data_IF_513961740375
#
_entry.id   IF_513961740375
#
_cell.length_a   1.000
_cell.length_b   1.000
_cell.length_c   1.000
_cell.angle_alpha   90.00
_cell.angle_beta   90.00
_cell.angle_gamma   90.00
#
_symmetry.space_group_name_H-M   'P 1'
#
loop_
_entity.id
_entity.type
_entity.pdbx_description
1 polymer ?
#
# COMPACT_ATOMS: atom_id res chain seq x y z
N UNK A 1 -4.32 27.69 8.02
CA UNK A 1 -4.35 26.82 7.13
C UNK A 1 -5.22 25.24 7.38
N UNK A 2 -6.14 25.08 6.37
CA UNK A 2 -6.69 23.78 6.38
C UNK A 2 -5.68 22.99 5.94
N UNK A 3 -5.56 21.78 7.22
CA UNK A 3 -4.91 20.11 6.66
C UNK A 3 -5.00 20.05 5.29
N UNK A 4 -4.51 19.16 3.98
CA UNK A 4 -4.44 19.13 2.91
C UNK A 4 -5.40 17.59 3.21
N UNK A 5 -6.53 17.42 3.20
CA UNK A 5 -7.10 16.08 2.94
C UNK A 5 -6.75 15.16 2.10
N UNK A 6 -6.15 14.25 3.33
CA UNK A 6 -6.29 13.21 2.88
C UNK A 6 -6.65 11.93 2.07
N UNK A 7 -6.50 11.46 1.00
CA UNK A 7 -7.21 10.12 -0.02
C UNK A 7 -7.55 8.84 0.93
N UNK A 8 -8.07 8.59 0.48
CA UNK A 8 -8.68 6.98 1.19
C UNK A 8 -7.80 6.04 0.04
N UNK A 9 -7.47 4.54 0.93
CA UNK A 9 -7.11 3.51 -0.37
C UNK A 9 -7.83 2.89 -0.82
N UNK A 10 -9.54 3.26 -0.18
CA UNK A 10 -10.41 3.16 -0.84
C UNK A 10 -11.12 3.73 -1.67
N UNK A 11 -10.80 4.92 -2.20
CA UNK A 11 -10.70 5.80 -3.12
C UNK A 11 -10.83 5.29 -4.70
N UNK A 12 -11.69 5.17 -5.64
CA UNK A 12 -11.49 4.26 -6.54
C UNK A 12 -10.26 5.04 -8.04
N UNK A 13 -9.89 6.46 -7.47
CA UNK A 13 -8.41 6.70 -7.84
C UNK A 13 -7.29 6.49 -7.52
N UNK A 14 -6.75 5.40 -6.41
CA UNK A 14 -6.41 5.10 -5.93
C UNK A 14 -5.98 3.32 -6.16
N UNK A 15 -4.68 2.62 -6.10
CA UNK A 15 -4.68 1.64 -7.29
C UNK A 15 -3.43 1.21 -6.41
N UNK A 16 -3.79 -0.47 -5.80
CA UNK A 16 -2.80 -1.47 -4.79
C UNK A 16 -2.82 -2.85 -5.84
N UNK A 17 -1.75 -3.56 -5.53
CA UNK A 17 -2.22 -4.85 -5.37
C UNK A 17 -1.26 -5.51 -4.57
N UNK A 18 -1.96 -6.54 -4.19
CA UNK A 18 -1.44 -7.63 -3.19
C UNK A 18 -0.22 -8.52 -3.97
N UNK A 19 0.60 -8.31 -3.51
CA UNK A 19 1.83 -9.04 -3.24
C UNK A 19 1.96 -10.80 -3.79
N UNK A 20 1.67 -11.17 -4.57
CA UNK A 20 1.89 -12.88 -4.57
C UNK A 20 3.56 -13.65 -4.73
N UNK A 21 3.04 -14.56 -4.12
CA UNK A 21 5.00 -14.96 -4.14
C UNK A 21 4.96 -15.95 -5.86
N UNK A 22 6.06 -15.47 -6.26
CA UNK A 22 6.48 -15.89 -7.20
C UNK A 22 7.98 -17.07 -7.27
N UNK A 23 8.46 -17.02 -6.05
CA UNK A 23 9.37 -18.17 -5.71
C UNK A 23 8.85 -19.30 -4.81
N UNK A 24 9.91 -20.28 -5.23
CA UNK A 24 9.48 -22.04 -4.13
C UNK A 24 9.47 -21.39 -2.58
N UNK A 25 8.65 -22.43 -1.76
CA UNK A 25 8.25 -22.21 -1.04
C UNK A 25 8.97 -22.66 0.35
N UNK A 26 10.09 -23.22 -0.39
CA UNK A 26 11.55 -22.81 0.98
C UNK A 26 12.18 -21.58 0.68
N UNK A 27 12.14 -20.48 -0.06
CA UNK A 27 12.68 -19.73 -0.44
C UNK A 27 12.04 -18.14 0.86
N UNK A 28 10.87 -18.11 0.54
CA UNK A 28 9.82 -17.38 1.42
C UNK A 28 9.25 -17.79 2.18
N UNK A 29 8.76 -19.10 2.21
CA UNK A 29 7.73 -19.75 3.39
C UNK A 29 6.41 -19.64 2.96
N UNK A 30 6.08 -19.10 1.46
CA UNK A 30 4.82 -19.21 1.01
C UNK A 30 4.39 -20.09 -0.73
N UNK A 31 3.65 -20.71 -0.54
CA UNK A 31 3.36 -21.40 -1.59
C UNK A 31 3.18 -20.42 -2.82
N UNK A 32 3.54 -20.84 -4.22
CA UNK A 32 3.72 -20.27 -5.12
C UNK A 32 2.63 -19.83 -5.61
N UNK A 33 2.24 -18.09 -5.95
CA UNK A 33 0.69 -17.62 -5.95
C UNK A 33 0.35 -17.27 -4.70
N UNK A 34 0.66 -17.60 -3.61
CA UNK A 34 0.03 -17.32 -2.36
C UNK A 34 0.42 -15.79 -1.73
N UNK A 35 -0.90 -15.28 -1.42
CA UNK A 35 -0.70 -13.64 -1.11
C UNK A 35 0.94 -13.47 -0.09
N UNK A 36 1.70 -12.66 -0.01
CA UNK A 36 2.55 -12.43 0.63
C UNK A 36 2.34 -11.57 2.36
N UNK A 37 0.96 -10.83 2.18
CA UNK A 37 0.75 -10.70 3.21
C UNK A 37 1.29 -8.65 3.16
N UNK A 38 2.56 -8.34 1.56
CA UNK A 38 2.23 -7.34 0.93
C UNK A 38 1.46 -6.96 0.66
N UNK A 39 1.32 -5.04 0.24
CA UNK A 39 0.69 -4.66 -0.75
C UNK A 39 1.40 -3.49 -1.16
N UNK A 40 1.16 -3.61 -2.68
CA UNK A 40 2.40 -2.64 -3.69
C UNK A 40 1.28 -1.47 -4.02
N UNK A 41 2.18 -0.58 -4.02
CA UNK A 41 1.32 0.90 -4.99
C UNK A 41 1.86 0.62 -6.61
N UNK A 42 0.69 0.61 -7.47
CA UNK A 42 0.82 0.44 -8.62
C UNK A 42 1.22 1.06 -9.65
N UNK A 43 2.01 2.89 -8.72
CA UNK A 43 2.42 3.99 -9.18
C UNK A 43 3.83 3.57 -9.09
N UNK A 44 4.31 3.99 -7.76
CA UNK A 44 5.86 3.80 -7.52
C UNK A 44 6.61 2.63 -7.09
N UNK A 45 5.45 1.67 -7.40
CA UNK A 45 6.09 0.23 -6.72
C UNK A 45 6.82 -0.32 -6.00
N UNK A 46 6.53 0.93 -4.78
CA UNK A 46 6.68 0.41 -3.39
C UNK A 46 5.76 -0.42 -2.67
N UNK A 47 6.69 -1.43 -1.76
CA UNK A 47 5.79 -2.27 -0.80
C UNK A 47 5.80 -2.22 0.36
N UNK A 48 4.36 -2.76 1.36
CA UNK A 48 4.70 -2.48 3.13
C UNK A 48 3.22 -3.65 3.06
N UNK A 49 3.41 -3.62 4.87
CA UNK A 49 2.15 -4.52 4.97
C UNK A 49 0.77 -3.98 4.95
N UNK A 50 0.46 -2.29 4.73
CA UNK A 50 -0.75 -1.83 4.59
C UNK A 50 -0.58 -0.26 3.62
N UNK A 51 -1.61 -0.16 2.76
CA UNK A 51 -1.30 1.11 2.24
C UNK A 51 -0.04 2.68 2.50
N UNK A 52 -1.27 2.62 4.05
CA UNK A 52 -0.74 3.82 4.52
C UNK A 52 0.38 3.43 5.17
N UNK A 53 1.38 2.65 4.89
CA UNK A 53 2.48 2.70 5.42
C UNK A 53 3.87 2.20 4.59
N UNK A 54 3.29 2.75 3.22
CA UNK A 54 4.30 2.51 2.01
C UNK A 54 5.08 3.33 1.71
N UNK A 55 6.35 3.35 1.89
CA UNK A 55 7.41 4.23 1.87
C UNK A 55 7.46 4.81 0.42
N UNK A 56 6.46 5.76 -0.11
CA UNK A 56 5.91 6.27 -1.52
C UNK A 56 7.04 7.13 -1.86
N UNK A 57 8.22 6.45 -3.59
CA UNK A 57 8.86 7.69 -3.78
C UNK A 57 8.08 9.00 -3.79
N UNK A 58 9.37 10.09 -4.00
CA UNK A 58 9.16 11.48 -4.41
C UNK A 58 8.29 11.62 -5.63
N UNK A 59 7.20 12.24 -5.59
CA UNK A 59 6.26 12.51 -6.81
C UNK A 59 5.30 11.51 -7.36
N UNK A 60 5.10 10.46 -5.93
CA UNK A 60 4.51 9.46 -6.33
C UNK A 60 2.81 10.09 -6.44
N UNK A 61 2.10 10.19 -6.89
CA UNK A 61 0.29 10.84 -7.01
C UNK A 61 -0.30 10.05 -5.68
N UNK A 62 -0.07 8.84 -5.46
CA UNK A 62 -0.72 8.33 -4.24
C UNK A 62 0.13 8.28 -3.06
N UNK A 63 1.00 9.14 -2.67
CA UNK A 63 1.70 9.50 -1.19
C UNK A 63 1.37 10.21 -0.79
N UNK A 64 -0.43 10.35 -0.20
CA UNK A 64 -1.13 11.09 0.43
C UNK A 64 -2.24 9.96 0.77
N UNK A 65 -2.53 8.93 0.60
CA UNK A 65 -2.81 8.14 0.70
C UNK A 65 -2.78 7.13 2.19
N UNK A 66 -4.14 7.33 2.99
CA UNK A 66 -4.26 6.45 4.62
C UNK A 66 -5.51 5.92 4.23
N UNK A 67 -5.99 5.00 5.44
CA UNK A 67 -6.78 4.77 5.88
C UNK A 67 -7.97 6.22 6.58
N UNK A 68 -9.42 6.20 6.04
CA UNK A 68 -10.05 7.11 7.02
C UNK A 68 -9.80 6.67 8.52
N UNK A 69 -9.94 5.39 9.01
CA UNK A 69 -10.01 5.46 10.27
C UNK A 69 -8.74 6.00 11.20
N UNK A 70 -7.49 6.05 10.17
CA UNK A 70 -5.93 6.41 10.90
C UNK A 70 -5.82 7.86 10.81
N UNK A 71 -6.71 8.54 9.70
CA UNK A 71 -7.34 10.26 10.16
C UNK A 71 -8.16 10.70 10.54
N UNK A 72 -9.03 9.69 11.04
CA UNK A 72 -9.72 10.41 11.87
C UNK A 72 -8.87 9.82 13.71
N UNK A 73 -8.03 9.38 13.87
CA UNK A 73 -7.81 8.42 15.21
C UNK A 73 -6.50 8.97 15.12
N UNK A 74 -5.08 9.35 14.44
CA UNK A 74 -4.17 9.57 14.36
C UNK A 74 -3.49 10.84 14.29
N UNK A 75 -4.39 11.75 14.55
CA UNK A 75 -4.13 13.47 14.22
C UNK A 75 -3.02 13.91 14.66
#
# INVERSE_FOLDING_TARGET
MSKPNKRSFADPDTLFELVRSDTPVDVDGFKMGEPTGEVRCRECKKVAAAPEYIPHLPGCSQNDVTSNWYEQTHQ
#
